data_IF_665629287815
#
_entry.id   IF_665629287815
#
_cell.length_a   1.000
_cell.length_b   1.000
_cell.length_c   1.000
_cell.angle_alpha   90.00
_cell.angle_beta   90.00
_cell.angle_gamma   90.00
#
_symmetry.space_group_name_H-M   'P 1'
#
loop_
_entity.id
_entity.type
_entity.pdbx_description
1 polymer ?
#
# COMPACT_ATOMS: atom_id res chain seq x y z
N UNK A 1 -2.85 3.99 8.05
CA UNK A 1 -3.05 3.37 6.68
C UNK A 1 -1.37 2.45 6.32
N UNK A 2 -1.79 1.51 5.48
CA UNK A 2 -0.56 0.71 5.46
C UNK A 2 -0.70 0.22 3.91
N UNK A 3 0.66 0.76 3.64
CA UNK A 3 0.86 0.08 1.63
C UNK A 3 1.63 -0.88 1.87
N UNK A 4 1.22 -1.88 1.49
CA UNK A 4 2.12 -3.46 1.12
C UNK A 4 2.45 -3.50 -0.20
N UNK A 5 4.03 -3.62 -0.26
CA UNK A 5 4.22 -3.91 -1.41
C UNK A 5 5.22 -5.13 -1.23
N UNK A 6 5.85 -5.34 -2.62
CA UNK A 6 7.36 -6.62 -2.55
C UNK A 6 8.72 -6.19 -3.14
N UNK A 7 9.87 -6.97 -2.63
CA UNK A 7 10.84 -6.60 -3.86
C UNK A 7 10.70 -6.66 -4.97
N UNK A 8 11.53 -5.70 -6.03
CA UNK A 8 11.64 -5.39 -8.12
C UNK A 8 10.05 -5.15 -7.98
N UNK A 9 9.08 -4.54 -7.26
CA UNK A 9 8.04 -4.01 -7.38
C UNK A 9 8.32 -2.76 -7.97
N UNK A 10 8.28 -2.60 -9.64
CA UNK A 10 8.13 -1.19 -10.18
C UNK A 10 7.15 0.01 -10.12
N UNK A 11 5.69 -0.37 -9.66
CA UNK A 11 4.64 -0.06 -9.98
C UNK A 11 4.83 0.46 -8.09
N UNK A 12 5.56 -0.19 -7.15
CA UNK A 12 5.21 -0.16 -5.43
C UNK A 12 6.31 1.36 -5.77
N UNK A 13 7.45 1.10 -6.44
CA UNK A 13 9.04 1.93 -6.03
C UNK A 13 7.79 3.33 -6.54
N UNK A 14 7.39 3.20 -8.21
CA UNK A 14 6.97 4.57 -8.41
C UNK A 14 6.02 5.38 -7.41
N UNK A 15 5.27 4.89 -5.82
CA UNK A 15 4.52 5.15 -5.12
C UNK A 15 5.61 5.87 -3.99
N UNK A 16 6.68 5.14 -3.54
CA UNK A 16 7.81 4.89 -2.66
C UNK A 16 8.04 6.48 -3.10
N UNK A 17 8.49 6.47 -4.08
CA UNK A 17 9.74 7.71 -4.55
C UNK A 17 8.55 8.79 -4.86
N UNK A 18 7.62 9.21 -5.38
CA UNK A 18 6.68 9.74 -5.37
C UNK A 18 5.87 10.72 -4.21
N UNK A 19 5.82 10.04 -3.03
CA UNK A 19 5.14 10.49 -1.31
C UNK A 19 5.89 10.60 -0.24
N UNK A 20 6.07 11.65 0.37
CA UNK A 20 6.11 11.23 1.62
C UNK A 20 5.18 10.20 2.41
N UNK A 21 4.79 8.89 1.91
CA UNK A 21 4.16 8.06 2.98
C UNK A 21 4.40 7.92 4.34
N UNK A 22 5.52 8.29 5.09
CA UNK A 22 5.72 8.12 6.46
C UNK A 22 5.34 9.78 7.08
N UNK A 23 5.37 11.14 6.12
CA UNK A 23 4.35 11.75 6.32
C UNK A 23 3.41 11.97 6.33
N UNK A 24 2.65 11.31 5.83
CA UNK A 24 0.80 10.84 5.43
C UNK A 24 0.54 10.34 6.54
N UNK A 25 1.54 9.59 7.69
CA UNK A 25 1.42 8.36 8.13
C UNK A 25 0.61 7.33 7.81
N UNK A 26 1.12 6.61 6.05
CA UNK A 26 1.22 5.42 5.89
C UNK A 26 2.65 4.41 6.18
N UNK A 27 2.37 3.49 6.86
CA UNK A 27 3.17 2.54 7.22
C UNK A 27 3.45 1.53 5.74
N UNK A 28 5.09 1.40 5.82
CA UNK A 28 4.89 0.53 4.75
C UNK A 28 5.44 -0.97 4.87
N UNK A 29 5.17 -1.73 4.26
CA UNK A 29 5.05 -3.21 4.71
C UNK A 29 5.30 -3.80 3.39
N UNK A 30 6.89 -4.58 3.76
CA UNK A 30 7.24 -5.66 2.31
C UNK A 30 6.90 -6.96 2.50
N UNK A 31 6.41 -7.42 2.17
CA UNK A 31 5.60 -9.24 1.87
C UNK A 31 7.00 -9.28 1.13
N UNK A 32 7.37 -10.60 2.34
CA UNK A 32 8.54 -11.57 2.02
C UNK A 32 7.90 -12.64 2.45
N UNK A 33 8.57 -14.08 2.61
CA UNK A 33 8.15 -15.53 3.02
C UNK A 33 8.67 -15.28 4.37
N UNK A 34 9.83 -14.78 4.57
CA UNK A 34 10.45 -14.52 6.13
C UNK A 34 9.96 -13.82 7.08
N UNK A 35 8.99 -13.31 7.10
CA UNK A 35 8.33 -12.24 7.58
C UNK A 35 7.01 -12.76 8.28
N UNK A 36 6.54 -13.59 9.17
CA UNK A 36 5.42 -14.04 9.67
C UNK A 36 4.69 -12.49 9.89
N UNK A 37 4.80 -11.89 10.72
CA UNK A 37 4.22 -10.80 11.06
C UNK A 37 3.24 -10.06 9.66
N UNK A 38 4.68 -9.58 8.60
CA UNK A 38 3.47 -8.94 7.21
C UNK A 38 2.86 -10.10 6.87
N UNK A 39 2.97 -11.22 6.53
CA UNK A 39 1.94 -11.82 6.26
C UNK A 39 0.60 -12.75 7.00
N UNK A 40 1.07 -12.21 8.50
CA UNK A 40 -0.09 -12.56 9.67
C UNK A 40 -1.42 -11.27 9.09
N UNK A 41 -0.71 -10.38 8.84
CA UNK A 41 -0.97 -8.73 8.20
C UNK A 41 -2.04 -9.10 7.02
N UNK A 42 -1.38 -9.16 6.56
CA UNK A 42 -1.95 -9.67 4.61
C UNK A 42 -2.98 -10.28 5.31
N UNK A 43 -2.80 -11.59 5.80
CA UNK A 43 -4.04 -12.46 5.97
C UNK A 43 -5.00 -12.05 6.28
N UNK A 44 -5.13 -10.75 7.57
CA UNK A 44 -6.03 -10.50 8.81
C UNK A 44 -7.02 -9.35 7.80
N UNK A 45 -6.26 -8.74 6.34
CA UNK A 45 -7.16 -8.28 5.26
C UNK A 45 -7.77 -9.03 4.17
N UNK A 46 -7.46 -10.04 4.48
CA UNK A 46 -7.95 -11.08 3.39
C UNK A 46 -7.07 -11.10 2.16
N UNK A 47 -6.38 -10.36 1.66
CA UNK A 47 -5.35 -9.63 0.69
C UNK A 47 -4.23 -11.04 0.24
N UNK A 48 -4.36 -12.18 0.34
CA UNK A 48 -3.20 -13.29 -0.05
C UNK A 48 -3.25 -13.62 -1.32
N UNK A 49 -5.02 -13.85 -1.50
CA UNK A 49 -5.16 -14.45 -3.27
C UNK A 49 -5.07 -12.93 -3.76
N UNK A 50 -5.20 -11.73 -3.59
CA UNK A 50 -4.79 -10.31 -4.43
C UNK A 50 -3.48 -10.17 -4.98
N UNK A 51 -2.29 -10.63 -3.69
CA UNK A 51 -1.41 -10.18 -4.00
C UNK A 51 -0.91 -11.84 -4.89
N UNK A 52 -0.99 -12.88 -4.55
CA UNK A 52 -0.56 -13.81 -5.94
C UNK A 52 -0.95 -13.49 -7.03
N UNK A 53 -2.23 -13.05 -7.26
CA UNK A 53 -2.43 -12.58 -8.49
C UNK A 53 -1.76 -11.27 -8.64
N UNK A 54 -1.01 -10.36 -8.34
CA UNK A 54 -0.04 -9.43 -8.71
C UNK A 54 -0.59 -7.90 -8.46
N UNK A 55 -1.86 -8.42 -7.65
CA UNK A 55 -2.58 -7.15 -7.27
C UNK A 55 -1.62 -5.56 -6.76
N UNK A 56 -0.46 -5.57 -6.49
CA UNK A 56 0.53 -4.93 -5.86
C UNK A 56 0.88 -3.32 -6.23
N UNK A 57 0.83 -2.19 -6.40
CA UNK A 57 0.71 -2.21 -4.68
C UNK A 57 -0.44 -2.50 -3.84
N UNK A 58 -0.84 -2.66 -2.80
CA UNK A 58 -2.42 -2.64 -2.17
C UNK A 58 -2.04 -1.44 -0.69
N UNK A 59 -2.87 -0.55 -0.92
CA UNK A 59 -2.60 0.48 -0.18
C UNK A 59 -4.73 -0.07 1.27
N UNK A 60 -4.33 -0.81 2.08
CA UNK A 60 -5.49 -1.07 3.51
C UNK A 60 -5.31 0.99 3.87
N UNK A 61 -6.71 1.09 3.83
CA UNK A 61 -7.19 2.80 4.37
C UNK A 61 -7.36 2.53 6.55
N UNK A 62 -7.63 3.32 7.02
CA UNK A 62 -7.83 3.37 8.43
C UNK A 62 -9.75 2.27 8.62
N UNK A 63 -10.61 2.45 7.72
CA UNK A 63 -11.69 1.37 7.87
C UNK A 63 -11.79 0.19 7.20
N UNK A 64 -10.56 -0.15 7.20
CA UNK A 64 -10.12 -1.58 6.69
C UNK A 64 -10.27 -2.29 5.28
N UNK A 65 -11.02 -0.91 4.51
CA UNK A 65 -10.87 -1.29 3.29
C UNK A 65 -9.89 -0.89 2.17
N UNK A 66 -9.55 -1.30 0.74
CA UNK A 66 -8.32 -1.32 0.41
C UNK A 66 -8.35 -0.96 -1.13
N UNK A 67 -7.05 0.25 -1.77
CA UNK A 67 -6.97 0.00 -3.14
C UNK A 67 -5.90 -0.67 -3.24
N UNK A 68 -6.27 -0.86 -4.64
CA UNK A 68 -5.10 -1.69 -5.22
C UNK A 68 -4.85 -1.28 -6.65
N UNK A 69 -3.47 -1.72 -6.99
CA UNK A 69 -2.48 -1.02 -8.20
C UNK A 69 -1.83 0.43 -8.22
N UNK A 70 -1.26 0.98 -8.66
CA UNK A 70 -0.52 2.16 -8.66
C UNK A 70 -1.33 3.18 -8.97
N UNK A 71 -2.02 3.19 -10.28
CA UNK A 71 -2.81 4.08 -10.15
C UNK A 71 -4.03 4.86 -9.72
N UNK A 72 -4.61 3.76 -9.12
CA UNK A 72 -5.54 4.83 -8.30
C UNK A 72 -5.25 4.72 -6.95
N UNK A 73 -4.10 4.28 -6.35
CA UNK A 73 -3.28 4.34 -4.90
C UNK A 73 -3.01 5.98 -5.39
N UNK A 74 -2.10 5.95 -6.53
CA UNK A 74 -1.75 7.81 -6.44
C UNK A 74 -2.52 8.29 -6.73
N UNK A 75 -3.93 8.59 -7.08
CA UNK A 75 -5.43 9.25 -7.13
C UNK A 75 -5.76 9.83 -5.77
N UNK A 76 -5.69 8.31 -4.88
CA UNK A 76 -5.99 8.62 -3.64
C UNK A 76 -5.35 9.63 -2.94
N UNK A 77 -3.87 9.13 -2.59
CA UNK A 77 -2.53 10.17 -2.75
C UNK A 77 -2.88 11.51 -2.64
N UNK A 78 -2.43 12.14 -3.94
CA UNK A 78 -2.74 13.22 -4.88
C UNK A 78 -4.37 13.66 -4.52
N UNK A 79 -5.44 12.96 -4.22
CA UNK A 79 -6.75 14.24 -3.52
C UNK A 79 -6.14 14.01 -2.16
N UNK A 80 -5.78 13.48 -1.38
CA UNK A 80 -5.75 13.73 -0.16
C UNK A 80 -4.47 14.83 0.42
N UNK A 81 -3.39 15.11 -0.53
CA UNK A 81 -2.59 16.39 -0.04
C UNK A 81 -3.46 17.55 -0.90
N UNK A 82 -4.45 17.38 -1.37
CA UNK A 82 -4.94 18.99 -1.79
C UNK A 82 -6.12 19.38 -0.90
N UNK A 83 -6.78 18.24 -0.29
CA UNK A 83 -7.28 18.70 1.04
C UNK A 83 -7.10 19.39 2.13
N UNK A 84 -5.25 19.03 2.34
CA UNK A 84 -4.52 20.04 3.47
C UNK A 84 -4.27 21.41 3.44
N UNK A 85 -4.84 21.88 1.99
CA UNK A 85 -5.16 23.39 2.18
C UNK A 85 -5.46 24.38 2.24
N UNK A 86 -6.93 23.88 2.40
CA UNK A 86 -8.16 24.40 3.29
C UNK A 86 -7.97 24.67 4.66
#
# INVERSE_FOLDING_TARGET
>A
MTLFTKHDCLKCDNIKNAFDLNGMGIKIEVITEDDPDVLAHLAWHELVDLVEQGALPILVLDDCTHIKYEVPIRRFLENRLTQVVH
#
